data_IF_982711319857
#
_entry.id   IF_982711319857
#
_cell.length_a   1.000
_cell.length_b   1.000
_cell.length_c   1.000
_cell.angle_alpha   90.00
_cell.angle_beta   90.00
_cell.angle_gamma   90.00
#
_symmetry.space_group_name_H-M   'P 1'
#
loop_
_entity.id
_entity.type
_entity.pdbx_description
1 polymer ?
#
# COMPACT_ATOMS: atom_id res chain seq x y z
N UNK A 1 11.73 -14.36 -4.90
CA UNK A 1 10.81 -13.73 -5.52
C UNK A 1 10.52 -12.56 -4.72
N UNK A 2 10.76 -11.62 -5.57
CA UNK A 2 10.32 -9.80 -4.52
C UNK A 2 9.14 -9.50 -4.79
N UNK A 3 8.25 -9.30 -3.46
CA UNK A 3 7.23 -8.89 -3.23
C UNK A 3 7.62 -7.84 -2.49
N UNK A 4 6.76 -6.71 -2.59
CA UNK A 4 6.39 -5.22 -2.22
C UNK A 4 4.57 -5.65 -1.70
N UNK A 5 4.60 -4.53 -0.59
CA UNK A 5 3.21 -4.24 -0.28
C UNK A 5 2.75 -2.88 -0.44
N UNK A 6 1.63 -2.26 -0.96
CA UNK A 6 1.07 -1.03 -0.83
C UNK A 6 0.25 -0.96 -0.03
N UNK A 7 0.52 -0.57 1.15
CA UNK A 7 -0.44 -0.54 1.98
C UNK A 7 -1.36 0.72 2.01
N UNK A 8 -2.54 0.97 2.70
CA UNK A 8 -3.55 2.24 2.64
C UNK A 8 -4.74 1.53 3.18
N UNK A 9 -5.75 2.96 3.43
CA UNK A 9 -7.31 2.60 3.68
C UNK A 9 -7.96 2.58 2.31
N UNK A 10 -7.70 3.28 1.47
CA UNK A 10 -8.21 3.09 0.08
C UNK A 10 -9.97 2.79 0.42
N UNK A 11 -10.43 4.09 0.88
CA UNK A 11 -11.82 4.15 1.30
C UNK A 11 -12.28 5.01 0.40
N UNK A 12 -12.31 5.23 -0.91
CA UNK A 12 -12.18 4.38 -1.81
C UNK A 12 -10.73 4.44 -2.51
N UNK A 13 -10.66 2.98 -3.58
CA UNK A 13 -9.67 3.31 -4.44
C UNK A 13 -9.96 4.29 -5.19
N UNK A 14 -8.93 5.41 -5.82
CA UNK A 14 -8.65 6.14 -6.71
C UNK A 14 -7.77 5.84 -7.75
N UNK A 15 -7.97 6.78 -8.75
CA UNK A 15 -6.84 6.95 -9.71
C UNK A 15 -5.46 6.52 -9.80
N UNK A 16 -5.25 7.56 -8.60
CA UNK A 16 -3.90 8.08 -8.35
C UNK A 16 -3.50 6.57 -7.34
N UNK A 17 -4.46 5.74 -6.61
CA UNK A 17 -3.68 4.57 -6.19
C UNK A 17 -3.44 3.54 -7.27
N UNK A 18 -4.63 3.49 -8.36
CA UNK A 18 -4.25 2.44 -9.43
C UNK A 18 -3.03 2.77 -10.51
N UNK A 19 -2.76 3.91 -10.65
CA UNK A 19 -1.07 4.36 -11.22
C UNK A 19 -0.27 4.31 -10.15
N UNK A 20 -0.25 4.13 -8.78
CA UNK A 20 0.65 3.97 -8.14
C UNK A 20 0.84 1.67 -8.55
N UNK A 21 -0.15 1.43 -8.20
CA UNK A 21 -0.47 0.13 -8.13
C UNK A 21 0.08 -0.60 -9.27
N UNK A 22 -0.30 -0.15 -11.05
CA UNK A 22 0.21 -0.34 -12.27
C UNK A 22 1.65 -0.23 -12.10
N UNK A 23 2.25 0.88 -11.31
CA UNK A 23 3.83 1.01 -11.77
C UNK A 23 4.85 0.04 -10.75
N UNK A 24 4.31 -0.12 -9.58
CA UNK A 24 4.81 -1.07 -8.90
C UNK A 24 4.69 -2.16 -9.06
N UNK A 25 3.51 -2.68 -9.29
CA UNK A 25 3.49 -3.92 -10.57
C UNK A 25 4.44 -4.56 -11.48
N UNK A 26 5.16 -3.13 -12.18
CA UNK A 26 6.18 -4.18 -13.23
C UNK A 26 7.27 -3.88 -12.56
N UNK A 27 7.85 -3.75 -11.52
CA UNK A 27 8.84 -3.95 -10.87
C UNK A 27 9.20 -5.03 -9.69
N UNK A 28 8.11 -5.85 -8.94
CA UNK A 28 8.26 -6.96 -8.02
C UNK A 28 7.38 -7.89 -8.71
N UNK A 29 8.11 -9.26 -8.47
CA UNK A 29 7.05 -10.49 -8.73
C UNK A 29 5.70 -10.67 -8.52
N UNK A 30 5.59 -10.06 -7.36
CA UNK A 30 4.02 -10.08 -6.51
C UNK A 30 4.28 -8.41 -5.29
N UNK A 31 2.88 -7.78 -6.02
CA UNK A 31 2.29 -6.58 -5.35
C UNK A 31 1.05 -7.07 -4.70
N UNK A 32 1.46 -6.88 -3.23
CA UNK A 32 0.62 -7.20 -2.32
C UNK A 32 -0.04 -5.34 -1.82
N UNK A 33 -1.38 -5.44 -2.44
CA UNK A 33 -2.35 -4.16 -1.91
C UNK A 33 -3.03 -4.48 -0.76
N UNK A 34 -3.09 -3.69 -0.11
CA UNK A 34 -3.45 -4.59 1.21
C UNK A 34 -4.54 -2.76 2.42
N UNK A 35 -5.65 -3.50 2.30
CA UNK A 35 -6.28 -2.50 3.00
C UNK A 35 -6.30 -2.57 4.42
N UNK A 36 -5.66 -1.60 4.93
CA UNK A 36 -5.60 -1.34 6.54
C UNK A 36 -6.24 -0.33 7.35
N UNK A 37 -6.60 -1.31 8.46
CA UNK A 37 -8.16 -0.44 8.98
C UNK A 37 -7.99 -0.56 10.14
N UNK A 38 -6.81 -0.64 11.04
CA UNK A 38 -6.88 -0.82 12.31
C UNK A 38 -6.61 0.28 13.21
N UNK A 39 -7.00 1.72 12.23
CA UNK A 39 -6.82 2.83 13.40
C UNK A 39 -7.98 4.33 12.35
N UNK A 40 -9.00 3.01 11.99
CA UNK A 40 -10.12 3.92 11.22
C UNK A 40 -11.10 4.59 12.21
N UNK A 41 -11.18 5.87 12.00
CA UNK A 41 -12.29 6.75 12.55
C UNK A 41 -13.67 6.74 12.09
N UNK A 42 -13.92 7.00 10.60
CA UNK A 42 -14.80 6.83 10.03
C UNK A 42 -15.08 6.69 8.76
N UNK A 43 -14.97 5.02 8.61
CA UNK A 43 -14.70 4.54 7.00
C UNK A 43 -15.85 5.01 6.12
N UNK A 44 -15.82 4.81 5.44
CA UNK A 44 -17.18 4.92 4.05
C UNK A 44 -17.42 3.89 3.45
N UNK A 45 -16.50 2.75 3.34
CA UNK A 45 -16.64 1.34 2.98
C UNK A 45 -15.69 0.31 3.97
N UNK A 46 -16.67 -0.84 4.28
CA UNK A 46 -16.43 -1.65 5.25
C UNK A 46 -15.04 -2.20 4.42
N UNK A 47 -14.23 -2.90 5.22
CA UNK A 47 -12.52 -3.56 4.35
C UNK A 47 -13.18 -4.72 3.54
N UNK A 48 -14.01 -5.48 3.46
CA UNK A 48 -14.54 -6.00 2.27
C UNK A 48 -15.21 -5.48 1.23
N UNK A 49 -15.89 -4.16 1.56
CA UNK A 49 -16.22 -3.87 0.13
C UNK A 49 -15.03 -2.77 -0.39
N UNK A 50 -13.76 -2.49 0.28
CA UNK A 50 -12.69 -1.47 -0.52
C UNK A 50 -11.91 -3.07 -0.93
N UNK A 51 -11.87 -4.24 -0.57
CA UNK A 51 -10.91 -4.88 -0.91
C UNK A 51 -11.42 -5.28 -2.61
N UNK A 52 -12.67 -5.76 -2.63
CA UNK A 52 -13.66 -5.85 -3.52
C UNK A 52 -13.52 -4.85 -4.71
N UNK A 53 -13.55 -3.02 -4.44
CA UNK A 53 -13.54 -2.36 -5.23
C UNK A 53 -11.89 -2.25 -5.97
N UNK A 54 -11.17 -2.72 -4.74
CA UNK A 54 -9.76 -3.08 -5.56
C UNK A 54 -9.57 -4.00 -6.20
N UNK A 55 -9.84 -4.95 -6.63
CA UNK A 55 -10.08 -5.95 -7.43
C UNK A 55 -10.41 -6.07 -8.44
N UNK A 56 -12.05 -5.46 -8.49
CA UNK A 56 -12.02 -4.93 -9.94
C UNK A 56 -11.08 -4.40 -10.64
N UNK A 57 -10.42 -3.35 -10.09
CA UNK A 57 -9.87 -2.35 -10.67
C UNK A 57 -8.49 -2.63 -11.05
N UNK A 58 -7.69 -3.98 -10.33
CA UNK A 58 -6.73 -4.60 -10.63
C UNK A 58 -6.80 -6.15 -11.60
N UNK A 59 -7.91 -6.06 -11.59
CA UNK A 59 -7.86 -7.74 -12.65
C UNK A 59 -6.95 -7.59 -13.69
N UNK A 60 -6.93 -7.02 -14.58
CA UNK A 60 -5.72 -7.10 -15.69
C UNK A 60 -4.41 -7.58 -15.04
N UNK A 61 -4.71 -6.71 -13.99
CA UNK A 61 -2.84 -7.22 -13.08
C UNK A 61 -2.25 -8.04 -13.15
N UNK A 62 -1.65 -9.30 -13.24
CA UNK A 62 -1.79 -10.38 -12.81
C UNK A 62 -0.66 -10.94 -11.85
N UNK A 63 -0.10 -10.41 -11.42
CA UNK A 63 0.73 -9.75 -10.19
C UNK A 63 0.36 -9.53 -9.13
N UNK A 64 -0.71 -8.62 -8.80
CA UNK A 64 -1.34 -7.87 -7.70
C UNK A 64 -2.53 -8.85 -7.21
N UNK A 65 -2.22 -9.04 -5.78
CA UNK A 65 -3.38 -9.69 -4.53
C UNK A 65 -3.49 -8.18 -3.94
N UNK A 66 -4.69 -8.74 -3.29
CA UNK A 66 -5.42 -7.56 -2.52
C UNK A 66 -6.02 -8.58 -1.26
N UNK A 67 -5.92 -8.05 0.10
CA UNK A 67 -6.60 -8.24 1.11
C UNK A 67 -6.36 -7.13 2.31
N UNK A 68 -6.97 -7.58 3.15
CA UNK A 68 -7.21 -6.73 4.27
C UNK A 68 -6.40 -6.80 5.58
N UNK A 69 -6.21 -6.15 6.62
CA UNK A 69 -5.21 -6.38 7.51
C UNK A 69 -5.27 -5.36 9.12
N UNK A 70 -5.79 -5.74 10.14
CA UNK A 70 -5.97 -5.04 11.20
C UNK A 70 -4.85 -4.70 12.13
N UNK A 71 -3.39 -5.74 11.39
CA UNK A 71 -2.62 -6.16 12.49
C UNK A 71 -1.38 -4.29 12.03
N UNK A 72 -0.40 -4.39 13.03
CA UNK A 72 0.61 -3.34 12.74
C UNK A 72 1.34 -3.83 11.10
N UNK A 73 1.94 -2.76 9.89
CA UNK A 73 2.48 -3.20 9.38
C UNK A 73 3.49 -4.00 9.11
N UNK A 74 4.43 -3.53 10.28
CA UNK A 74 5.43 -4.40 10.33
C UNK A 74 5.66 -5.68 10.59
N UNK A 75 4.29 -5.95 11.51
CA UNK A 75 3.86 -7.56 11.44
C UNK A 75 3.51 -8.22 10.25
N UNK A 76 2.33 -7.52 9.57
CA UNK A 76 1.78 -7.83 8.31
C UNK A 76 2.99 -8.23 7.19
N UNK A 77 3.81 -7.20 7.07
CA UNK A 77 4.99 -7.79 6.43
C UNK A 77 5.81 -8.75 6.64
N UNK A 78 6.25 -8.74 7.67
CA UNK A 78 6.95 -10.10 8.19
C UNK A 78 6.37 -11.55 8.30
N UNK A 79 5.12 -11.38 7.92
CA UNK A 79 4.25 -12.40 8.04
C UNK A 79 4.04 -13.13 6.28
N UNK A 80 4.09 -12.15 5.67
CA UNK A 80 3.86 -12.09 4.54
C UNK A 80 5.36 -12.06 3.28
N UNK A 81 6.47 -12.34 4.48
CA UNK A 81 7.99 -12.23 3.56
C UNK A 81 8.32 -11.41 2.75
N UNK A 82 7.52 -10.00 3.27
CA UNK A 82 7.84 -8.93 2.29
C UNK A 82 8.81 -8.15 2.50
N UNK A 83 9.64 -7.25 2.33
CA UNK A 83 10.64 -6.71 3.04
C UNK A 83 10.76 -5.29 2.47
N UNK A 84 9.64 -4.79 1.74
CA UNK A 84 9.52 -3.52 0.80
C UNK A 84 8.28 -2.75 0.79
N UNK A 85 8.21 -1.76 1.31
CA UNK A 85 6.62 -1.24 1.26
C UNK A 85 6.71 0.12 0.35
N UNK A 86 5.56 -0.07 -0.42
CA UNK A 86 5.48 0.97 -1.65
C UNK A 86 4.47 2.26 -0.64
N UNK A 87 4.83 3.21 -0.93
CA UNK A 87 4.27 4.61 -0.57
C UNK A 87 4.47 5.60 -2.22
N UNK A 88 3.00 5.82 -1.76
CA UNK A 88 3.14 7.49 -3.27
C UNK A 88 2.65 8.54 -2.28
N UNK A 89 3.54 9.39 -2.91
CA UNK A 89 3.29 10.84 -2.27
C UNK A 89 2.99 11.86 -3.28
N UNK A 90 2.09 12.47 -2.73
CA UNK A 90 1.54 13.68 -3.36
C UNK A 90 1.93 15.15 -3.24
N UNK A 91 2.35 15.03 -1.99
CA UNK A 91 2.78 16.67 -1.89
C UNK A 91 4.16 16.25 -0.62
N UNK A 92 5.03 17.94 -0.53
CA UNK A 92 5.80 17.47 0.37
C UNK A 92 5.77 17.20 1.43
N UNK A 93 4.25 18.05 2.42
CA UNK A 93 3.81 17.86 3.67
C UNK A 93 3.60 15.82 4.01
N UNK A 94 3.23 15.64 2.69
CA UNK A 94 2.93 14.04 3.04
C UNK A 94 3.88 13.54 3.37
N UNK A 95 5.30 13.67 2.66
CA UNK A 95 6.74 13.43 2.90
C UNK A 95 7.07 13.13 4.14
N UNK A 96 6.90 14.08 4.83
CA UNK A 96 7.73 13.84 6.58
C UNK A 96 7.02 13.14 7.30
N UNK A 97 5.34 13.08 7.23
CA UNK A 97 4.47 11.92 8.22
C UNK A 97 4.91 10.73 7.47
N UNK A 98 5.06 10.51 6.34
CA UNK A 98 5.15 9.43 5.37
C UNK A 98 7.03 8.48 5.74
N UNK A 99 7.50 9.49 5.77
CA UNK A 99 9.03 9.36 6.36
C UNK A 99 9.21 9.16 7.66
N UNK A 100 8.47 9.31 9.07
CA UNK A 100 8.45 9.34 10.09
C UNK A 100 7.93 7.77 10.74
N UNK A 101 6.60 7.67 8.85
CA UNK A 101 6.58 6.04 9.78
C UNK A 101 7.20 5.05 8.95
N UNK A 102 8.24 5.46 7.92
CA UNK A 102 9.12 4.41 7.33
C UNK A 102 10.03 4.19 8.55
N UNK A 103 10.23 5.43 9.21
CA UNK A 103 11.38 5.23 10.28
C UNK A 103 11.38 4.10 11.53
N UNK A 104 9.60 3.96 11.35
CA UNK A 104 9.40 3.32 12.45
C UNK A 104 8.87 1.88 12.52
N UNK A 105 8.72 1.86 11.19
CA UNK A 105 8.58 0.49 10.18
C UNK A 105 9.73 -0.31 10.22
N UNK A 106 10.78 0.26 9.95
CA UNK A 106 12.27 -0.16 9.72
C UNK A 106 12.92 -0.24 10.93
N UNK A 107 12.22 0.78 12.37
CA UNK A 107 12.75 0.17 13.46
C UNK A 107 11.81 -1.25 14.13
N UNK A 108 10.41 -1.04 13.44
CA UNK A 108 10.02 -2.41 14.60
C UNK A 108 10.55 -3.73 13.43
N UNK A 109 11.00 -3.59 12.18
CA UNK A 109 11.15 -4.55 11.45
C UNK A 109 12.56 -4.14 10.60
N UNK A 110 13.59 -4.05 11.45
CA UNK A 110 14.73 -3.90 10.79
C UNK A 110 15.06 -4.25 9.12
N UNK A 111 14.75 -5.29 9.18
CA UNK A 111 14.44 -5.99 7.54
C UNK A 111 13.81 -5.42 6.34
N UNK A 112 12.93 -4.12 6.79
CA UNK A 112 11.43 -3.54 6.32
C UNK A 112 12.41 -2.33 5.56
N UNK A 113 12.27 -2.01 4.33
CA UNK A 113 12.60 -0.88 3.58
C UNK A 113 10.64 0.06 3.35
N UNK A 114 11.02 1.13 3.37
CA UNK A 114 10.01 1.95 2.34
C UNK A 114 10.39 2.59 0.87
N UNK A 115 10.05 2.52 -0.01
CA UNK A 115 10.14 2.78 -0.93
C UNK A 115 9.36 4.22 -1.59
N UNK A 116 9.49 5.26 -2.02
CA UNK A 116 8.37 6.26 -2.35
C UNK A 116 8.15 6.15 -3.61
N UNK A 117 7.27 6.00 -4.63
CA UNK A 117 6.57 6.49 -5.76
C UNK A 117 6.06 7.96 -5.73
N UNK A 118 6.78 9.12 -6.43
CA UNK A 118 5.68 10.23 -6.99
C UNK A 118 4.45 10.41 -7.70
N UNK A 119 3.23 10.85 -7.50
CA UNK A 119 2.11 10.65 -8.01
C UNK A 119 2.06 11.74 -9.19
N UNK A 120 1.31 10.93 -10.57
CA UNK A 120 1.73 11.96 -11.86
C UNK A 120 1.28 13.17 -11.21
N UNK A 121 1.07 14.31 -12.37
CA UNK A 121 0.89 15.06 -11.93
C UNK A 121 -1.01 15.32 -12.14
N UNK A 122 -1.21 14.14 -13.25
CA UNK A 122 -2.55 14.48 -13.60
C UNK A 122 -3.55 13.51 -12.44
N UNK A 123 -3.18 12.96 -11.75
CA UNK A 123 -3.74 12.17 -10.48
C UNK A 123 -3.33 12.92 -9.25
N UNK A 124 -2.70 14.23 -9.12
CA UNK A 124 -2.56 14.53 -7.57
C UNK A 124 -3.66 15.40 -7.31
#
# INVERSE_FOLDING_TARGET
>A
MKTAIYPGSFDPVTNGHLNIITRAARSFDRLIVCVMYNCEKSPMFTPEERVDLIRRVTAGIPNVEVMHSDKLLADFAREQGSSIIIKGLRAVSDFEREFQMALMNHKLNPGLDTMFLTAEHQFM
#
